data_IF_223795014777
#
_entry.id   IF_223795014777
#
_cell.length_a   1.000
_cell.length_b   1.000
_cell.length_c   1.000
_cell.angle_alpha   90.00
_cell.angle_beta   90.00
_cell.angle_gamma   90.00
#
_symmetry.space_group_name_H-M   'P 1'
#
loop_
_entity.id
_entity.type
_entity.pdbx_description
1 polymer ?
#
# COMPACT_ATOMS: atom_id res chain seq x y z
N UNK A 1 41.47 -4.04 19.54
CA UNK A 1 40.45 -3.49 18.69
C UNK A 1 39.28 -4.61 18.99
N UNK A 2 38.19 -3.83 20.31
CA UNK A 2 37.26 -4.50 20.47
C UNK A 2 36.26 -5.20 19.73
N UNK A 3 36.18 -6.81 19.64
CA UNK A 3 34.84 -7.34 18.86
C UNK A 3 33.72 -7.63 19.55
N UNK A 4 33.06 -6.70 19.89
CA UNK A 4 31.58 -7.19 20.77
C UNK A 4 30.65 -8.40 20.10
N UNK A 5 30.64 -8.99 20.50
CA UNK A 5 29.65 -10.39 20.27
C UNK A 5 28.36 -10.19 20.09
N UNK A 6 27.46 -9.78 19.58
CA UNK A 6 25.74 -9.23 19.91
C UNK A 6 25.43 -10.63 20.97
N UNK A 7 24.80 -10.29 21.99
CA UNK A 7 23.93 -11.68 22.17
C UNK A 7 22.59 -12.13 21.61
N UNK A 8 22.82 -13.41 21.77
CA UNK A 8 21.57 -14.39 21.08
C UNK A 8 20.31 -13.70 20.57
N UNK A 9 20.26 -12.38 21.50
CA UNK A 9 18.48 -11.77 21.22
C UNK A 9 18.85 -10.97 20.52
N UNK A 10 20.03 -10.26 20.91
CA UNK A 10 20.16 -9.29 20.06
C UNK A 10 20.70 -9.66 18.04
N UNK A 11 21.18 -11.14 18.25
CA UNK A 11 21.11 -11.25 16.79
C UNK A 11 19.77 -11.81 16.59
N UNK A 12 18.97 -12.17 17.22
CA UNK A 12 17.62 -12.42 16.64
C UNK A 12 16.55 -11.23 16.11
N UNK A 13 16.94 -10.18 17.20
CA UNK A 13 16.10 -9.37 16.68
C UNK A 13 16.93 -8.33 15.17
N UNK A 14 18.17 -8.77 14.95
CA UNK A 14 19.11 -7.87 14.17
C UNK A 14 18.52 -8.85 12.89
N UNK A 15 18.48 -10.13 13.25
CA UNK A 15 17.99 -11.16 11.73
C UNK A 15 16.62 -10.96 11.37
N UNK A 16 15.86 -10.59 12.78
CA UNK A 16 14.73 -10.10 12.24
C UNK A 16 14.52 -8.48 11.33
N UNK A 17 14.70 -7.72 11.71
CA UNK A 17 14.66 -6.22 11.28
C UNK A 17 15.84 -6.68 9.66
N UNK A 18 16.40 -7.57 9.79
CA UNK A 18 17.08 -7.44 8.43
C UNK A 18 16.28 -8.24 7.41
N UNK A 19 15.78 -9.30 7.95
CA UNK A 19 14.81 -9.50 7.31
C UNK A 19 13.66 -8.82 6.85
N UNK A 20 13.55 -8.32 7.80
CA UNK A 20 12.05 -7.46 7.19
C UNK A 20 12.46 -6.46 6.42
N UNK A 21 13.47 -5.99 6.66
CA UNK A 21 14.11 -5.13 5.49
C UNK A 21 14.28 -5.50 3.94
N UNK A 22 14.56 -6.49 4.02
CA UNK A 22 14.33 -7.14 2.25
C UNK A 22 12.76 -7.49 2.26
N UNK A 23 12.16 -7.56 3.10
CA UNK A 23 10.28 -7.68 2.50
C UNK A 23 9.55 -6.26 2.34
N UNK A 24 10.77 -5.15 2.13
CA UNK A 24 9.70 -3.83 2.24
C UNK A 24 9.50 -3.93 0.54
N UNK A 25 7.86 -3.30 0.76
CA UNK A 25 7.49 -2.71 -0.66
C UNK A 25 7.70 -1.43 -1.29
N UNK A 26 8.20 -1.42 -2.23
CA UNK A 26 8.12 0.40 -2.60
C UNK A 26 7.03 0.44 -3.44
N UNK A 27 6.24 1.73 -2.47
CA UNK A 27 4.87 1.87 -2.64
C UNK A 27 4.95 3.39 -3.68
N UNK A 28 4.40 3.69 -5.11
CA UNK A 28 4.04 4.44 -5.76
C UNK A 28 2.51 4.86 -5.70
N UNK A 29 2.26 6.15 -5.89
CA UNK A 29 1.09 6.74 -5.53
C UNK A 29 0.98 7.34 -7.04
N UNK A 30 -0.51 6.99 -7.33
CA UNK A 30 -1.00 7.90 -9.21
C UNK A 30 -1.21 9.07 -8.51
N UNK A 31 -1.30 9.66 -9.73
CA UNK A 31 -2.31 11.55 -9.07
C UNK A 31 -3.61 11.16 -8.72
N UNK A 32 -4.39 10.22 -9.57
CA UNK A 32 -5.83 9.92 -8.72
C UNK A 32 -6.03 9.78 -7.54
N UNK A 33 -5.05 9.14 -6.94
CA UNK A 33 -4.72 8.75 -5.36
C UNK A 33 -4.53 9.69 -5.08
N UNK A 34 -2.94 11.00 -5.17
CA UNK A 34 -2.42 11.74 -4.40
C UNK A 34 -3.53 12.65 -4.60
N UNK A 35 -4.02 13.21 -5.56
CA UNK A 35 -5.11 14.23 -5.70
C UNK A 35 -6.50 14.07 -4.39
N UNK A 36 -6.85 12.66 -4.51
CA UNK A 36 -7.80 12.23 -3.43
C UNK A 36 -7.17 12.64 -2.04
N UNK A 37 -6.33 11.86 -1.87
CA UNK A 37 -5.79 12.65 -0.58
C UNK A 37 -5.64 13.65 0.02
N UNK A 38 -5.18 14.26 -0.69
CA UNK A 38 -4.77 16.14 -0.71
C UNK A 38 -6.40 16.54 -0.23
N UNK A 39 -7.52 16.14 -1.12
CA UNK A 39 -8.71 16.54 -1.19
C UNK A 39 -9.84 16.14 0.43
N UNK A 40 -9.02 15.14 1.11
CA UNK A 40 -9.26 15.39 2.53
C UNK A 40 -9.43 16.56 3.45
N UNK A 41 -10.23 16.71 3.62
CA UNK A 41 -10.63 18.23 5.00
C UNK A 41 -10.37 17.68 6.24
N UNK A 42 -10.32 16.17 6.40
CA UNK A 42 -10.12 15.65 8.20
C UNK A 42 -8.18 15.17 7.88
N UNK A 43 -7.32 15.95 8.41
CA UNK A 43 -6.33 15.54 8.83
C UNK A 43 -5.76 14.48 9.61
N UNK A 44 -7.03 13.94 10.54
CA UNK A 44 -6.52 13.00 11.24
C UNK A 44 -6.91 11.51 10.19
N UNK A 45 -7.92 11.79 9.84
CA UNK A 45 -8.02 10.73 8.46
C UNK A 45 -6.87 10.76 7.35
N UNK A 46 -6.18 11.88 7.10
CA UNK A 46 -4.96 11.52 6.08
C UNK A 46 -3.90 10.89 6.55
N UNK A 47 -3.52 11.41 8.24
CA UNK A 47 -2.82 11.13 9.04
C UNK A 47 -2.75 9.08 8.94
N UNK A 48 -4.07 8.64 9.08
CA UNK A 48 -4.18 7.36 9.61
C UNK A 48 -4.18 6.42 8.04
N UNK A 49 -4.73 7.13 6.79
CA UNK A 49 -4.01 6.77 5.88
C UNK A 49 -3.14 6.54 5.64
N UNK A 50 -2.13 7.42 6.13
CA UNK A 50 -0.54 7.51 5.41
C UNK A 50 0.36 6.41 6.15
N UNK A 51 -0.22 6.10 7.88
CA UNK A 51 0.44 4.94 8.60
C UNK A 51 -0.13 3.81 7.69
N UNK A 52 -1.15 3.70 7.27
CA UNK A 52 -1.67 2.34 6.57
C UNK A 52 -0.96 2.17 5.63
N UNK A 53 -0.53 3.23 4.67
CA UNK A 53 0.49 3.07 3.23
C UNK A 53 1.81 2.60 4.08
N UNK A 54 2.46 3.13 4.99
CA UNK A 54 3.45 2.87 5.77
C UNK A 54 3.42 0.98 6.23
N UNK A 55 2.40 0.88 6.47
CA UNK A 55 2.42 -0.85 6.88
C UNK A 55 2.53 -1.78 5.76
N UNK A 56 1.69 -0.80 4.69
CA UNK A 56 1.63 -1.69 3.49
C UNK A 56 3.47 -1.52 3.04
N UNK A 57 4.47 -0.88 2.94
CA UNK A 57 5.09 -0.62 2.78
C UNK A 57 6.12 -1.88 3.32
N UNK A 58 5.86 -2.07 4.56
CA UNK A 58 6.92 -3.13 5.45
C UNK A 58 5.72 -4.51 5.75
N UNK A 59 5.19 -4.62 4.63
CA UNK A 59 4.38 -6.10 4.24
C UNK A 59 3.46 -6.57 5.73
N UNK A 60 2.71 -5.63 5.75
CA UNK A 60 1.26 -5.25 6.86
C UNK A 60 0.41 -4.87 6.04
N UNK A 61 -0.28 -5.97 5.44
CA UNK A 61 -1.43 -5.99 4.48
C UNK A 61 -2.78 -5.51 5.01
N UNK A 62 -2.78 -5.91 6.87
CA UNK A 62 -3.89 -6.30 7.30
C UNK A 62 -5.11 -7.00 6.52
N UNK A 63 -6.38 -6.07 6.82
CA UNK A 63 -7.36 -6.65 5.69
C UNK A 63 -7.23 -6.09 4.13
N UNK A 64 -6.82 -6.77 3.48
CA UNK A 64 -6.76 -6.94 1.59
C UNK A 64 -7.36 -7.80 0.99
N UNK A 65 -8.28 -7.68 0.24
CA UNK A 65 -8.94 -8.50 -0.63
C UNK A 65 -8.49 -8.39 -2.48
N UNK A 66 -7.98 -9.78 -2.82
CA UNK A 66 -7.27 -9.54 -3.81
C UNK A 66 -8.27 -9.70 -5.12
N UNK A 67 -8.54 -9.77 -6.41
CA UNK A 67 -9.20 -9.49 -7.02
C UNK A 67 -8.76 -9.21 -8.38
N UNK A 68 -9.07 -9.86 -9.82
CA UNK A 68 -8.76 -9.34 -11.09
C UNK A 68 -7.56 -9.03 -11.34
N UNK A 69 -6.28 -9.04 -10.89
CA UNK A 69 -5.34 -8.67 -10.92
C UNK A 69 -4.67 -7.02 -9.90
N UNK A 70 -5.81 -6.72 -8.73
CA UNK A 70 -5.86 -5.55 -8.24
C UNK A 70 -6.11 -5.89 -6.82
N UNK A 71 -5.51 -5.13 -5.93
CA UNK A 71 -5.64 -5.36 -4.21
C UNK A 71 -6.68 -4.29 -3.85
N UNK A 72 -7.72 -4.07 -3.28
CA UNK A 72 -8.21 -3.93 -1.91
C UNK A 72 -8.21 -3.47 -0.63
N UNK A 73 -7.15 -2.77 -0.37
CA UNK A 73 -7.25 -2.52 1.08
C UNK A 73 -8.16 -1.55 1.92
N UNK A 74 -9.19 -2.25 3.08
CA UNK A 74 -9.99 -1.78 3.55
C UNK A 74 -9.32 -0.89 4.72
N UNK A 75 -9.85 0.12 5.05
CA UNK A 75 -9.59 0.90 6.32
C UNK A 75 -10.90 1.35 6.92
N UNK A 76 -10.93 0.60 8.04
CA UNK A 76 -12.38 0.85 8.92
C UNK A 76 -12.17 2.28 9.86
N UNK A 77 -12.41 2.75 9.17
CA UNK A 77 -12.12 4.07 10.38
C UNK A 77 -13.41 5.70 9.34
N UNK A 78 -14.07 6.01 9.86
CA UNK A 78 -14.93 7.05 9.32
C UNK A 78 -15.78 6.65 8.26
N UNK A 79 -16.20 6.91 7.31
CA UNK A 79 -16.91 6.20 6.06
C UNK A 79 -16.78 4.99 6.21
N UNK A 80 -15.46 4.24 6.13
CA UNK A 80 -14.74 3.01 5.54
C UNK A 80 -14.62 3.50 4.18
N UNK A 81 -13.01 3.48 3.81
CA UNK A 81 -12.30 4.23 3.18
C UNK A 81 -11.59 2.53 2.73
N UNK A 82 -11.86 2.35 0.99
CA UNK A 82 -11.10 1.50 0.18
C UNK A 82 -9.97 2.04 -0.98
N UNK A 83 -8.66 1.42 -0.70
CA UNK A 83 -7.69 2.07 -1.40
C UNK A 83 -7.39 0.69 -2.40
N UNK A 84 -7.79 1.20 -3.19
CA UNK A 84 -7.12 -0.35 -4.92
C UNK A 84 -5.60 0.28 -5.54
N UNK A 85 -5.47 -0.97 -5.35
CA UNK A 85 -3.81 -1.06 -5.73
C UNK A 85 -3.21 -2.07 -6.60
N UNK A 86 -2.47 -1.87 -7.53
CA UNK A 86 -1.58 -2.96 -8.00
C UNK A 86 -0.41 -3.07 -7.02
N UNK A 87 -0.27 -4.69 -7.48
CA UNK A 87 1.14 -5.07 -7.02
C UNK A 87 1.93 -6.15 -7.57
N UNK A 88 3.00 -5.48 -8.07
CA UNK A 88 3.98 -5.97 -8.91
C UNK A 88 5.46 -6.20 -8.31
N UNK A 89 5.32 -7.51 -7.80
CA UNK A 89 6.49 -8.16 -7.92
C UNK A 89 6.80 -7.49 -5.72
N UNK A 90 8.21 -6.54 -5.65
CA UNK A 90 8.38 -5.80 -4.78
C UNK A 90 8.29 -4.34 -4.62
N UNK A 91 6.63 -3.93 -5.89
CA UNK A 91 5.83 -2.73 -5.29
C UNK A 91 4.66 -3.14 -5.25
N UNK A 92 4.25 -1.62 -5.04
CA UNK A 92 2.63 -1.29 -4.86
C UNK A 92 2.48 0.07 -5.34
N UNK A 93 1.69 -0.03 -6.38
CA UNK A 93 1.13 0.85 -6.98
C UNK A 93 -0.35 1.12 -7.06
N UNK A 94 -0.44 2.86 -5.71
CA UNK A 94 -1.98 2.89 -4.99
C UNK A 94 -2.83 3.64 -6.19
N UNK A 95 -3.43 3.14 -6.76
CA UNK A 95 -4.27 3.51 -8.14
C UNK A 95 -5.48 4.35 -7.92
N UNK A 96 -6.06 4.80 -6.84
CA UNK A 96 -7.55 5.64 -6.09
C UNK A 96 -8.19 4.75 -5.11
N UNK A 97 -8.78 5.86 -4.31
CA UNK A 97 -9.50 5.51 -3.45
C UNK A 97 -11.08 5.39 -3.69
N UNK A 98 -12.03 4.18 -3.81
CA UNK A 98 -13.43 3.76 -3.87
C UNK A 98 -14.10 4.61 -2.73
N UNK A 99 -15.08 5.30 -3.42
CA UNK A 99 -15.81 6.04 -2.41
C UNK A 99 -16.82 4.99 -1.53
N UNK A 100 -18.21 5.75 -1.56
CA UNK A 100 -18.90 4.97 -1.10
C UNK A 100 -19.67 3.39 -1.43
N UNK A 101 -19.90 2.51 -0.91
CA UNK A 101 -20.73 1.35 -1.50
C UNK A 101 -21.30 1.77 -2.58
N UNK A 102 -22.12 2.70 -3.24
CA UNK A 102 -22.53 2.65 -4.17
C UNK A 102 -21.95 3.31 -5.38
N UNK A 103 -20.99 3.37 -5.15
CA UNK A 103 -19.87 3.93 -6.38
C UNK A 103 -18.88 2.61 -6.62
N UNK A 104 -19.01 1.50 -5.40
CA UNK A 104 -17.92 0.61 -5.78
C UNK A 104 -17.74 0.03 -6.82
N UNK A 105 -18.63 -0.54 -7.89
CA UNK A 105 -18.78 -1.05 -9.30
C UNK A 105 -17.43 -0.26 -10.25
N UNK A 106 -17.99 1.06 -10.11
CA UNK A 106 -17.64 2.13 -10.72
C UNK A 106 -16.11 2.13 -10.41
N UNK A 107 -15.57 2.28 -9.18
CA UNK A 107 -14.48 2.82 -8.90
C UNK A 107 -13.60 1.44 -9.09
N UNK A 108 -14.11 -0.07 -8.98
CA UNK A 108 -13.25 -1.22 -9.53
C UNK A 108 -12.92 -0.77 -10.84
N UNK A 109 -13.91 -0.77 -11.98
CA UNK A 109 -13.42 -0.63 -13.02
C UNK A 109 -12.76 0.38 -13.74
N UNK A 110 -12.50 1.17 -12.84
CA UNK A 110 -11.69 2.19 -12.90
C UNK A 110 -10.22 2.07 -12.54
N UNK A 111 -10.41 1.43 -11.63
CA UNK A 111 -8.94 0.48 -10.68
C UNK A 111 -8.78 -0.07 -11.97
N UNK A 112 -9.16 -1.31 -12.15
CA UNK A 112 -8.70 -1.94 -13.40
C UNK A 112 -8.25 -1.60 -15.12
N UNK A 113 -8.52 -0.15 -15.47
CA UNK A 113 -8.19 0.57 -16.59
C UNK A 113 -6.63 1.21 -15.66
N UNK A 114 -6.86 1.84 -14.73
CA UNK A 114 -5.43 2.31 -14.09
C UNK A 114 -4.31 1.43 -13.63
N UNK A 115 -4.62 0.30 -13.19
CA UNK A 115 -3.84 -1.05 -13.83
C UNK A 115 -2.83 -1.42 -14.59
N UNK A 116 -4.01 -1.18 -15.64
CA UNK A 116 -3.28 -2.08 -16.82
C UNK A 116 -2.52 -0.87 -17.50
N UNK A 117 -3.46 0.54 -17.75
CA UNK A 117 -1.79 1.76 -18.10
C UNK A 117 -1.20 1.72 -17.30
N UNK A 118 -0.74 1.39 -15.79
CA UNK A 118 0.09 1.31 -15.42
C UNK A 118 1.08 0.33 -15.42
N UNK A 119 0.77 -1.12 -15.78
CA UNK A 119 1.48 -1.87 -16.29
C UNK A 119 1.88 -2.01 -17.61
N UNK A 120 1.73 -1.36 -18.22
CA UNK A 120 2.04 -1.04 -19.96
C UNK A 120 3.12 -0.22 -19.55
N UNK A 121 3.35 0.69 -18.80
CA UNK A 121 4.19 1.90 -18.68
C UNK A 121 5.09 1.05 -18.27
N UNK A 122 5.26 0.28 -17.38
CA UNK A 122 6.54 -0.70 -16.47
C UNK A 122 7.16 -1.59 -17.29
N UNK A 123 6.09 -2.44 -18.51
CA UNK A 123 6.81 -2.92 -19.71
C UNK A 123 7.40 -2.44 -20.46
N UNK A 124 7.25 -0.87 -20.88
CA UNK A 124 8.20 -0.61 -22.04
C UNK A 124 9.37 -0.09 -21.96
N UNK A 125 9.93 -0.54 -20.59
CA UNK A 125 11.30 0.26 -20.26
C UNK A 125 12.24 -0.87 -20.18
#
# INVERSE_FOLDING_TARGET
>A
MKVYFLSSLEQKILIFLVAYKRQMFVVRKTLYFSKWLDSLKDKQTQKRIAARILHLEYSLLGDVKYFHGIGELKIDYGPGYRIYFSKQRKQIILLLNGGDKSTQQKDIEKALLLAKEVNDENNTL
#
